data_IF_133330012748
#
_entry.id   IF_133330012748
#
_cell.length_a   1.000
_cell.length_b   1.000
_cell.length_c   1.000
_cell.angle_alpha   90.00
_cell.angle_beta   90.00
_cell.angle_gamma   90.00
#
_symmetry.space_group_name_H-M   'P 1'
#
loop_
_entity.id
_entity.type
_entity.pdbx_description
1 polymer ?
#
# COMPACT_ATOMS: atom_id res chain seq x y z
N UNK A 1 -13.04 -25.79 24.19
CA UNK A 1 -12.79 -25.96 22.72
C UNK A 1 -11.68 -24.98 22.29
N UNK A 2 -10.71 -26.06 21.34
CA UNK A 2 -9.57 -25.70 20.89
C UNK A 2 -9.71 -24.60 19.89
N UNK A 3 -9.48 -22.85 20.01
CA UNK A 3 -10.32 -22.01 19.45
C UNK A 3 -8.90 -21.87 18.23
N UNK A 4 -9.21 -22.30 16.97
CA UNK A 4 -8.41 -22.12 16.27
C UNK A 4 -7.74 -21.36 15.91
N UNK A 5 -6.97 -21.52 15.11
CA UNK A 5 -5.51 -20.45 14.32
C UNK A 5 -6.54 -19.80 13.50
N UNK A 6 -6.83 -17.69 13.81
CA UNK A 6 -7.11 -17.27 12.85
C UNK A 6 -6.34 -15.79 12.43
N UNK A 7 -6.33 -16.24 11.08
CA UNK A 7 -4.88 -15.24 10.43
C UNK A 7 -6.12 -14.21 10.05
N UNK A 8 -5.68 -12.99 9.70
CA UNK A 8 -6.13 -11.80 9.55
C UNK A 8 -4.76 -11.36 8.39
N UNK A 9 -5.35 -10.87 6.75
CA UNK A 9 -4.35 -10.66 5.46
C UNK A 9 -5.17 -9.43 5.01
N UNK A 10 -3.89 -8.46 4.77
CA UNK A 10 -4.13 -7.25 4.31
C UNK A 10 -3.30 -7.18 3.49
N UNK A 11 -3.96 -7.52 1.87
CA UNK A 11 -3.13 -7.89 0.19
C UNK A 11 -2.99 -6.01 -0.24
N UNK A 12 -2.19 -5.29 0.32
CA UNK A 12 -2.28 -3.97 0.13
C UNK A 12 -1.26 -3.92 -1.62
N UNK A 13 -1.38 -2.48 -2.33
CA UNK A 13 -0.74 -2.24 -3.29
C UNK A 13 0.73 -2.64 -2.98
N UNK A 14 1.42 -2.16 -1.98
CA UNK A 14 2.81 -1.85 -1.79
C UNK A 14 3.48 -2.62 -1.11
N UNK A 15 2.63 -3.24 -0.28
CA UNK A 15 3.12 -4.74 0.58
C UNK A 15 1.96 -5.57 1.24
N UNK A 16 1.81 -6.90 2.03
CA UNK A 16 1.10 -7.60 2.47
C UNK A 16 1.40 -7.47 4.07
N UNK A 17 0.25 -7.39 4.43
CA UNK A 17 0.68 -7.50 6.13
C UNK A 17 0.02 -8.39 6.60
N UNK A 18 -0.02 -9.10 7.92
CA UNK A 18 -1.07 -10.32 8.13
C UNK A 18 -0.75 -10.25 9.72
N UNK A 19 -1.83 -10.50 10.51
CA UNK A 19 -1.90 -10.71 11.91
C UNK A 19 -2.54 -12.43 11.75
N UNK A 20 -2.40 -13.04 13.46
CA UNK A 20 -2.44 -14.05 13.72
C UNK A 20 -3.58 -13.94 15.11
N UNK A 21 -4.50 -14.46 15.25
CA UNK A 21 -4.85 -14.56 16.49
C UNK A 21 -4.91 -16.08 17.29
N UNK A 22 -4.14 -16.28 18.77
CA UNK A 22 -3.71 -17.23 19.02
C UNK A 22 -4.08 -16.99 20.52
N UNK A 23 -5.14 -18.37 20.86
CA UNK A 23 -5.59 -18.13 21.98
C UNK A 23 -6.22 -16.50 22.91
N UNK A 24 -7.02 -15.77 22.23
CA UNK A 24 -7.90 -14.81 22.25
C UNK A 24 -6.55 -13.29 22.20
N UNK A 25 -4.66 -14.00 22.01
CA UNK A 25 -4.30 -12.90 21.62
C UNK A 25 -3.84 -12.43 20.22
N UNK A 26 -3.86 -11.13 19.87
CA UNK A 26 -3.85 -11.02 18.38
C UNK A 26 -2.06 -10.28 18.42
N UNK A 27 -1.48 -10.84 17.48
CA UNK A 27 -0.25 -10.86 17.03
C UNK A 27 0.18 -10.62 15.75
N UNK A 28 0.92 -9.36 15.42
CA UNK A 28 1.40 -9.20 14.06
C UNK A 28 2.37 -10.33 13.57
N UNK A 29 2.21 -10.65 12.16
CA UNK A 29 2.75 -12.08 11.66
C UNK A 29 4.13 -11.58 11.06
N UNK A 30 5.45 -11.79 11.45
CA UNK A 30 6.23 -11.19 10.22
C UNK A 30 6.57 -11.84 8.74
N UNK A 31 6.30 -11.32 8.24
CA UNK A 31 6.12 -11.82 6.74
C UNK A 31 7.90 -11.95 5.90
N UNK A 32 8.05 -10.85 6.43
CA UNK A 32 10.27 -11.03 5.44
C UNK A 32 10.41 -10.73 7.14
N UNK A 33 12.40 -10.24 6.79
CA UNK A 33 12.97 -9.77 8.39
C UNK A 33 12.42 -8.80 8.73
N UNK A 34 12.36 -7.33 7.64
CA UNK A 34 11.76 -6.35 8.23
C UNK A 34 10.27 -6.08 8.59
N UNK A 35 9.66 -6.85 8.57
CA UNK A 35 8.18 -6.78 8.89
C UNK A 35 7.18 -7.27 7.70
N UNK A 36 6.47 -6.38 7.13
CA UNK A 36 5.28 -6.56 5.89
C UNK A 36 6.50 -7.36 4.87
N UNK A 37 5.96 -7.99 3.96
CA UNK A 37 6.41 -8.38 2.56
C UNK A 37 6.13 -7.52 2.02
N UNK A 38 6.75 -7.14 0.65
CA UNK A 38 6.79 -5.99 -0.69
C UNK A 38 5.79 -7.29 -1.70
N UNK A 39 4.57 -6.05 -2.15
CA UNK A 39 3.69 -6.73 -3.13
C UNK A 39 4.28 -6.98 -4.63
N UNK A 40 4.85 -8.05 -4.46
CA UNK A 40 5.65 -8.31 -5.96
C UNK A 40 5.35 -10.17 -5.62
N UNK A 41 5.07 -10.48 -7.21
CA UNK A 41 4.90 -11.81 -7.32
C UNK A 41 6.62 -12.22 -8.77
N UNK A 42 7.02 -12.81 -8.68
CA UNK A 42 8.39 -13.06 -9.61
C UNK A 42 7.53 -14.63 -10.15
N UNK A 43 7.68 -14.70 -11.65
CA UNK A 43 8.08 -15.97 -12.19
C UNK A 43 10.05 -17.11 -12.59
N UNK A 44 10.16 -17.81 -11.18
CA UNK A 44 11.02 -18.50 -11.27
C UNK A 44 11.72 -18.84 -12.76
N UNK A 45 13.01 -19.44 -13.19
CA UNK A 45 13.23 -20.15 -14.32
C UNK A 45 12.78 -21.72 -14.13
N UNK A 46 12.29 -22.02 -13.09
CA UNK A 46 11.96 -23.18 -12.86
C UNK A 46 10.04 -23.17 -13.24
N UNK A 47 9.53 -22.28 -13.10
CA UNK A 47 8.10 -21.81 -13.79
C UNK A 47 7.22 -21.71 -11.88
N UNK A 48 8.19 -21.52 -11.20
CA UNK A 48 7.21 -21.67 -9.79
C UNK A 48 7.29 -19.93 -9.19
N UNK A 49 5.80 -19.42 -9.33
CA UNK A 49 5.94 -18.15 -8.53
C UNK A 49 6.16 -18.01 -7.64
N UNK A 50 7.20 -17.25 -7.08
CA UNK A 50 8.22 -16.32 -5.83
C UNK A 50 7.20 -15.38 -4.93
N UNK A 51 7.17 -14.96 -3.90
CA UNK A 51 7.05 -13.52 -3.07
C UNK A 51 8.01 -13.02 -3.00
N UNK A 52 7.61 -12.24 -1.55
CA UNK A 52 8.89 -11.82 -0.51
C UNK A 52 10.14 -10.86 -1.70
N UNK A 53 10.84 -11.33 -0.28
CA UNK A 53 12.41 -10.95 -0.91
C UNK A 53 13.03 -11.59 -2.47
N UNK A 54 12.78 -12.72 -2.30
CA UNK A 54 13.02 -13.83 -3.77
C UNK A 54 12.39 -13.48 -4.80
N UNK A 55 10.94 -13.16 -4.68
CA UNK A 55 10.42 -12.45 -6.11
C UNK A 55 10.64 -10.78 -6.37
N UNK A 56 11.16 -10.00 -4.80
CA UNK A 56 12.20 -8.76 -5.43
C UNK A 56 13.54 -8.65 -6.15
N UNK A 57 14.45 -10.06 -5.72
CA UNK A 57 15.52 -10.22 -6.11
C UNK A 57 15.17 -10.61 -7.85
N UNK A 58 14.45 -11.01 -8.06
CA UNK A 58 14.09 -11.65 -9.61
C UNK A 58 13.54 -10.44 -10.38
N UNK A 59 12.79 -9.08 -9.59
CA UNK A 59 12.00 -8.16 -10.28
C UNK A 59 13.55 -6.86 -10.55
N UNK A 60 13.89 -7.26 -9.36
CA UNK A 60 15.52 -6.41 -9.75
C UNK A 60 16.25 -6.74 -10.77
N UNK A 61 16.43 -8.16 -11.79
CA UNK A 61 17.29 -8.40 -12.43
C UNK A 61 16.53 -9.03 -14.00
N UNK A 62 15.43 -9.31 -13.38
CA UNK A 62 14.51 -9.63 -14.74
C UNK A 62 12.86 -9.07 -14.62
N UNK A 63 12.91 -8.06 -14.76
CA UNK A 63 11.51 -6.79 -14.58
C UNK A 63 10.42 -7.40 -15.81
N UNK A 64 10.65 -8.28 -16.50
CA UNK A 64 9.99 -8.78 -17.30
C UNK A 64 8.98 -9.61 -16.75
N UNK A 65 9.33 -11.03 -15.79
CA UNK A 65 9.14 -11.96 -14.85
C UNK A 65 8.48 -11.43 -13.79
N UNK A 66 8.77 -10.03 -13.44
CA UNK A 66 8.07 -9.79 -12.25
C UNK A 66 6.68 -9.31 -12.58
N UNK A 67 5.50 -9.31 -11.59
CA UNK A 67 4.22 -8.66 -11.29
C UNK A 67 4.42 -7.47 -10.45
N UNK A 68 4.94 -6.13 -10.20
CA UNK A 68 4.81 -5.55 -8.83
C UNK A 68 3.18 -5.75 -8.55
N UNK A 69 2.30 -5.09 -7.80
CA UNK A 69 1.61 -5.18 -7.23
C UNK A 69 0.31 -5.63 -7.65
N UNK A 70 0.44 -7.16 -7.31
CA UNK A 70 -0.39 -8.40 -7.74
C UNK A 70 -2.06 -7.93 -7.56
N UNK A 71 -2.20 -7.55 -6.36
CA UNK A 71 -3.45 -6.59 -6.10
C UNK A 71 -4.29 -5.63 -7.36
N UNK A 72 -3.55 -5.00 -7.60
CA UNK A 72 -3.92 -4.32 -9.04
C UNK A 72 -3.94 -4.75 -10.27
N UNK A 73 -3.20 -5.85 -10.53
CA UNK A 73 -3.69 -6.43 -11.37
C UNK A 73 -4.75 -7.72 -12.01
N UNK A 74 -5.10 -7.95 -9.95
CA UNK A 74 -6.34 -8.82 -10.21
C UNK A 74 -7.26 -7.76 -10.13
N UNK A 75 -7.48 -6.54 -10.06
CA UNK A 75 -8.37 -5.69 -10.19
C UNK A 75 -8.51 -5.19 -11.99
N UNK A 76 -7.55 -5.00 -12.56
CA UNK A 76 -7.08 -4.78 -14.07
C UNK A 76 -7.63 -5.82 -15.07
N UNK A 77 -6.90 -6.96 -14.95
CA UNK A 77 -6.97 -7.76 -16.36
C UNK A 77 -7.14 -9.25 -15.09
N UNK A 78 -7.30 -10.47 -16.07
CA UNK A 78 -7.96 -11.65 -15.58
C UNK A 78 -6.33 -12.30 -15.66
N UNK A 79 -5.81 -12.28 -16.56
CA UNK A 79 -3.74 -12.60 -16.51
C UNK A 79 -3.07 -11.37 -17.10
N UNK A 80 -2.09 -12.02 -16.58
CA UNK A 80 -0.46 -10.99 -16.67
C UNK A 80 0.47 -12.22 -17.48
N UNK A 81 1.56 -11.55 -18.56
CA UNK A 81 2.68 -11.60 -19.58
C UNK A 81 3.46 -11.80 -18.36
N UNK A 82 4.85 -13.10 -17.76
CA UNK A 82 5.25 -13.13 -16.72
C UNK A 82 6.89 -14.07 -18.18
N UNK A 83 7.35 -12.74 -18.37
CA UNK A 83 8.40 -13.73 -19.11
C UNK A 83 7.78 -14.09 -20.71
N UNK A 84 8.12 -15.32 -20.95
CA UNK A 84 7.02 -16.40 -21.97
C UNK A 84 5.72 -16.74 -21.28
N UNK A 85 5.57 -16.73 -20.10
CA UNK A 85 4.31 -17.34 -19.51
C UNK A 85 3.11 -16.54 -19.16
N UNK A 86 2.18 -16.74 -19.22
CA UNK A 86 0.69 -16.25 -19.41
C UNK A 86 0.64 -17.08 -17.95
N UNK A 87 0.17 -15.75 -16.79
CA UNK A 87 -0.17 -16.84 -15.63
C UNK A 87 -2.07 -15.90 -15.32
N UNK A 88 -2.77 -16.34 -14.77
CA UNK A 88 -4.01 -15.90 -14.21
C UNK A 88 -3.67 -15.10 -12.98
N UNK A 89 -4.08 -14.29 -12.78
CA UNK A 89 -4.19 -12.96 -11.56
C UNK A 89 -4.58 -13.65 -10.35
N UNK A 90 -5.49 -14.34 -10.27
CA UNK A 90 -5.80 -15.25 -9.71
C UNK A 90 -4.82 -15.97 -8.82
N UNK A 91 -3.98 -16.33 -9.82
CA UNK A 91 -2.78 -17.50 -9.24
C UNK A 91 -1.57 -16.70 -8.61
N UNK A 92 -1.18 -14.91 -8.93
CA UNK A 92 -0.33 -14.26 -8.41
C UNK A 92 -0.89 -14.02 -6.50
N UNK A 93 -1.96 -14.25 -6.68
CA UNK A 93 -2.83 -14.04 -5.37
C UNK A 93 -2.99 -15.11 -4.34
N UNK A 94 -3.33 -16.06 -5.19
CA UNK A 94 -2.86 -16.85 -4.24
C UNK A 94 -1.47 -17.80 -3.99
N UNK A 95 -0.57 -17.11 -4.64
CA UNK A 95 0.62 -17.42 -4.35
C UNK A 95 1.25 -16.38 -2.81
N UNK A 96 0.66 -15.32 -3.31
CA UNK A 96 0.76 -14.32 -1.67
C UNK A 96 0.25 -15.16 -0.38
N UNK A 97 -1.11 -15.78 -0.64
CA UNK A 97 -1.82 -16.18 0.02
C UNK A 97 -1.32 -17.54 0.70
N UNK A 98 -0.82 -18.28 0.01
CA UNK A 98 -0.03 -19.68 0.23
C UNK A 98 1.48 -18.75 1.15
N UNK A 99 2.00 -18.49 0.62
CA UNK A 99 3.45 -17.65 1.23
C UNK A 99 2.78 -17.39 3.12
N UNK A 100 1.42 -16.61 2.61
CA UNK A 100 1.47 -16.09 4.44
C UNK A 100 0.94 -16.94 5.32
N UNK A 101 -0.38 -18.30 4.63
CA UNK A 101 -0.54 -19.21 5.48
C UNK A 101 0.47 -20.21 5.97
N UNK A 102 1.34 -20.19 5.34
CA UNK A 102 2.91 -20.97 5.41
C UNK A 102 3.83 -20.38 6.72
N UNK A 103 4.25 -18.58 6.63
CA UNK A 103 4.34 -18.31 7.72
C UNK A 103 3.37 -18.68 9.34
N UNK A 104 1.95 -17.94 8.99
CA UNK A 104 1.52 -18.27 9.71
C UNK A 104 1.21 -19.51 10.64
N UNK A 105 1.16 -20.70 9.88
CA UNK A 105 1.46 -21.93 10.33
C UNK A 105 2.96 -22.07 11.31
N UNK A 106 4.38 -21.62 10.66
CA UNK A 106 5.09 -21.97 11.64
C UNK A 106 5.17 -21.23 12.18
N UNK A 107 4.98 -19.98 12.59
CA UNK A 107 4.78 -19.21 13.74
C UNK A 107 4.00 -19.53 14.39
N UNK A 108 2.98 -20.15 14.30
CA UNK A 108 1.86 -21.03 15.40
C UNK A 108 2.58 -22.37 15.75
N UNK A 109 3.29 -22.77 15.32
CA UNK A 109 3.90 -24.15 15.23
C UNK A 109 2.93 -25.07 15.16
N UNK A 110 1.04 -24.47 15.10
CA UNK A 110 0.15 -25.49 15.01
C UNK A 110 -0.35 -25.97 13.50
N UNK A 111 -1.79 -26.26 13.48
CA UNK A 111 -2.45 -26.59 12.00
C UNK A 111 -2.53 -25.09 11.43
N UNK A 112 -2.91 -25.43 10.13
CA UNK A 112 -3.03 -24.61 9.07
C UNK A 112 -4.07 -23.18 9.82
N UNK A 113 -4.21 -22.29 9.51
CA UNK A 113 -5.76 -21.26 9.99
C UNK A 113 -6.96 -22.00 9.83
N UNK A 114 -7.53 -22.11 10.83
CA UNK A 114 -9.22 -22.24 11.20
C UNK A 114 -10.42 -21.51 10.05
N UNK A 115 -9.84 -19.93 9.95
CA UNK A 115 -10.33 -19.48 9.89
C UNK A 115 -9.48 -17.93 9.14
N UNK A 116 -9.73 -17.95 7.96
CA UNK A 116 -8.89 -16.14 6.91
C UNK A 116 -10.02 -15.18 7.10
N UNK A 117 -9.49 -14.01 7.75
CA UNK A 117 -10.53 -12.38 7.50
C UNK A 117 -8.86 -11.87 6.26
N UNK A 118 -9.54 -11.54 5.04
CA UNK A 118 -8.99 -10.76 4.08
C UNK A 118 -9.84 -9.78 4.05
N UNK A 119 -9.43 -8.50 3.70
CA UNK A 119 -9.43 -7.24 3.17
C UNK A 119 -9.69 -7.30 2.02
N UNK A 120 -10.28 -6.36 1.89
CA UNK A 120 -10.62 -5.52 0.42
C UNK A 120 -11.29 -4.32 -0.03
N UNK A 121 -10.45 -3.70 -0.70
CA UNK A 121 -10.43 -2.46 -1.03
C UNK A 121 -12.48 -2.09 -1.54
N UNK A 122 -12.73 -0.96 -0.68
CA UNK A 122 -13.99 -0.91 -0.62
C UNK A 122 -14.51 -0.36 -1.89
N UNK A 123 -13.77 0.22 -3.09
CA UNK A 123 -14.43 0.14 -4.41
C UNK A 123 -14.57 -0.91 -4.82
N UNK A 124 -14.46 -2.20 -4.92
CA UNK A 124 -14.68 -3.17 -5.57
C UNK A 124 -15.99 -3.59 -5.29
N UNK A 125 -16.30 -3.77 -7.15
CA UNK A 125 -17.75 -4.59 -7.46
C UNK A 125 -17.55 -5.94 -7.20
N UNK A 126 -18.63 -6.64 -6.46
CA UNK A 126 -18.81 -8.18 -6.72
C UNK A 126 -17.97 -9.05 -7.94
N UNK A 127 -17.20 -8.40 -9.09
CA UNK A 127 -16.58 -9.23 -9.88
C UNK A 127 -15.22 -9.40 -8.91
N UNK A 128 -14.43 -7.76 -8.65
CA UNK A 128 -13.32 -8.66 -8.52
C UNK A 128 -12.93 -8.87 -6.89
N UNK A 129 -14.35 -8.96 -5.36
CA UNK A 129 -14.62 -9.39 -4.61
C UNK A 129 -14.43 -11.41 -5.16
N UNK A 130 -14.99 -11.75 -5.82
CA UNK A 130 -15.00 -13.33 -6.52
C UNK A 130 -14.12 -13.54 -7.16
N UNK A 131 -12.88 -12.84 -7.75
CA UNK A 131 -11.69 -13.01 -8.05
C UNK A 131 -10.81 -13.19 -7.14
N UNK A 132 -11.13 -12.53 -5.50
CA UNK A 132 -10.50 -12.65 -4.49
C UNK A 132 -10.90 -13.64 -3.93
N UNK A 133 -12.10 -14.35 -3.55
CA UNK A 133 -12.82 -15.04 -2.74
C UNK A 133 -12.00 -16.81 -3.83
N UNK A 134 -11.81 -16.88 -5.24
CA UNK A 134 -11.01 -17.64 -6.01
C UNK A 134 -9.70 -17.97 -5.78
N UNK A 135 -8.94 -16.77 -5.68
CA UNK A 135 -7.64 -16.80 -5.51
C UNK A 135 -7.75 -17.47 -4.24
N UNK A 136 -8.50 -17.08 -3.18
CA UNK A 136 -7.67 -17.85 -1.34
C UNK A 136 -8.63 -19.17 -1.63
N UNK A 137 -9.85 -19.36 -2.46
CA UNK A 137 -9.81 -21.19 -2.89
C UNK A 137 -8.24 -21.90 -3.20
N UNK A 138 -7.75 -21.10 -4.23
CA UNK A 138 -6.86 -21.51 -5.04
C UNK A 138 -5.50 -21.70 -4.27
N UNK A 139 -5.64 -20.93 -3.31
CA UNK A 139 -4.64 -20.99 -1.80
C UNK A 139 -5.06 -22.60 -0.80
N UNK A 140 -6.06 -23.01 -1.26
CA UNK A 140 -6.69 -24.30 0.07
C UNK A 140 -7.41 -23.55 1.35
N UNK A 141 -7.84 -21.87 1.19
CA UNK A 141 -8.57 -21.74 1.76
C UNK A 141 -10.44 -21.47 1.92
N UNK A 142 -10.39 -22.16 2.87
CA UNK A 142 -12.13 -22.44 2.76
C UNK A 142 -13.26 -21.98 3.22
N UNK A 143 -12.69 -21.08 4.32
CA UNK A 143 -13.17 -20.60 5.45
C UNK A 143 -12.97 -19.07 5.80
N UNK A 144 -13.40 -18.30 4.90
CA UNK A 144 -12.65 -16.59 4.22
C UNK A 144 -13.90 -16.01 4.62
N UNK A 145 -13.69 -14.83 5.49
CA UNK A 145 -14.69 -13.55 5.73
C UNK A 145 -13.91 -12.33 4.77
N UNK A 146 -14.49 -11.73 4.40
CA UNK A 146 -13.56 -10.51 3.61
C UNK A 146 -14.59 -9.23 4.43
N UNK A 147 -13.68 -8.09 4.49
CA UNK A 147 -13.55 -7.09 5.54
C UNK A 147 -12.97 -5.89 4.57
N UNK A 148 -14.02 -4.90 4.11
CA UNK A 148 -13.84 -3.59 3.73
C UNK A 148 -12.46 -3.10 4.64
N UNK A 149 -11.74 -2.51 4.05
CA UNK A 149 -10.45 -2.29 4.72
C UNK A 149 -10.70 -1.27 5.59
N UNK A 150 -11.51 0.40 4.97
CA UNK A 150 -11.24 1.12 5.68
C UNK A 150 -12.42 0.66 7.39
N UNK A 151 -13.32 -0.38 7.39
CA UNK A 151 -13.80 -1.00 8.39
C UNK A 151 -12.65 -1.37 9.22
N UNK A 152 -11.99 -2.04 8.79
CA UNK A 152 -10.71 -2.71 9.47
C UNK A 152 -9.70 -1.96 10.04
N UNK A 153 -9.53 -0.89 9.36
CA UNK A 153 -8.26 0.28 10.04
C UNK A 153 -9.24 0.91 11.01
N UNK A 154 -10.69 1.39 10.90
CA UNK A 154 -11.08 2.06 11.89
C UNK A 154 -11.51 1.07 13.32
N UNK A 155 -11.75 -0.11 12.83
CA UNK A 155 -11.85 -1.32 13.80
C UNK A 155 -10.29 -0.97 14.59
N UNK A 156 -9.06 -0.72 14.33
CA UNK A 156 -8.16 -1.02 14.79
C UNK A 156 -7.85 0.81 15.57
N UNK A 157 -8.14 2.05 15.01
CA UNK A 157 -7.69 2.97 15.32
C UNK A 157 -8.37 3.46 16.04
N UNK A 158 -10.00 3.65 16.07
CA UNK A 158 -10.91 4.02 17.03
C UNK A 158 -10.59 3.21 18.25
N UNK A 159 -10.40 4.56 19.34
CA UNK A 159 -10.48 3.97 21.12
C UNK A 159 -12.12 3.42 21.12
N UNK A 160 -12.34 2.44 21.70
CA UNK A 160 -13.61 1.76 21.78
C UNK A 160 -14.52 2.60 23.06
N UNK A 161 -13.16 3.33 24.06
CA UNK A 161 -14.26 4.62 24.67
C UNK A 161 -14.46 5.88 23.98
N UNK A 162 -13.77 5.95 23.12
CA UNK A 162 -14.13 7.46 22.09
C UNK A 162 -15.40 7.81 21.62
N UNK A 163 -15.56 7.29 20.96
CA UNK A 163 -16.74 6.99 19.93
C UNK A 163 -17.78 6.80 20.00
N UNK A 164 -18.95 7.30 20.61
CA UNK A 164 -20.50 7.17 20.68
C UNK A 164 -21.08 6.68 19.61
N UNK A 165 -21.95 5.86 19.12
CA UNK A 165 -22.90 5.41 18.31
C UNK A 165 -23.36 6.01 17.67
N UNK A 166 -23.68 6.45 16.70
CA UNK A 166 -23.92 7.30 15.79
C UNK A 166 -23.09 8.61 14.89
N UNK A 167 -21.82 8.28 16.01
CA UNK A 167 -20.56 9.45 15.66
C UNK A 167 -20.37 9.10 13.89
N UNK A 168 -19.65 9.93 13.52
CA UNK A 168 -19.41 9.74 12.08
C UNK A 168 -17.57 10.52 12.04
N UNK A 169 -17.01 9.24 11.28
CA UNK A 169 -15.84 9.08 11.22
C UNK A 169 -15.28 9.32 9.02
N UNK A 170 -14.09 9.95 9.13
CA UNK A 170 -13.61 9.67 7.89
C UNK A 170 -12.49 8.96 7.63
N UNK A 171 -12.34 8.06 6.55
CA UNK A 171 -10.97 7.35 6.88
C UNK A 171 -9.92 7.67 5.36
N UNK A 172 -9.17 8.45 5.63
CA UNK A 172 -8.17 8.74 4.75
C UNK A 172 -6.99 7.46 3.97
N UNK A 173 -6.98 7.13 3.57
CA UNK A 173 -6.30 5.83 3.10
C UNK A 173 -5.43 6.10 1.75
N UNK A 174 -3.99 6.61 2.07
CA UNK A 174 -2.88 6.90 0.90
C UNK A 174 -1.88 6.22 1.21
N UNK A 175 -2.22 4.80 -0.04
CA UNK A 175 -1.55 3.15 0.13
C UNK A 175 -0.44 3.62 -1.22
N UNK A 176 0.12 2.99 -1.70
CA UNK A 176 1.53 2.78 -2.47
C UNK A 176 0.75 2.87 -3.88
N UNK A 177 -0.33 2.96 -3.92
CA UNK A 177 -0.61 3.15 -5.31
C UNK A 177 -2.08 3.94 -5.42
N UNK A 178 -2.77 3.76 -4.64
CA UNK A 178 -4.35 4.69 -4.68
C UNK A 178 -4.60 5.46 -3.36
N UNK A 179 -5.43 6.59 -3.94
CA UNK A 179 -5.85 7.46 -2.38
C UNK A 179 -7.79 6.70 -2.00
N UNK A 180 -7.72 6.50 -0.99
CA UNK A 180 -9.89 6.10 -1.14
C UNK A 180 -9.85 7.50 -0.02
N UNK A 181 -10.90 7.46 -0.20
CA UNK A 181 -11.57 8.49 1.10
C UNK A 181 -12.87 7.87 1.44
N UNK A 182 -13.08 6.91 3.05
CA UNK A 182 -14.48 6.66 3.03
C UNK A 182 -15.52 7.30 4.46
N UNK A 183 -16.49 7.51 4.66
CA UNK A 183 -17.39 7.93 5.54
C UNK A 183 -18.07 7.14 6.37
N UNK A 184 -17.57 6.68 7.40
CA UNK A 184 -17.57 5.47 8.32
C UNK A 184 -19.01 6.61 9.77
N UNK A 185 -20.33 5.66 9.55
CA UNK A 185 -21.11 5.83 10.97
C UNK A 185 -20.79 4.82 11.89
N UNK A 186 -20.20 4.98 13.40
CA UNK A 186 -20.32 4.17 14.55
C UNK A 186 -21.86 3.62 14.67
N UNK A 187 -21.41 2.38 15.02
CA UNK A 187 -22.61 1.45 15.26
C UNK A 187 -22.31 0.51 16.63
N UNK A 188 -22.79 -0.12 17.56
CA UNK A 188 -23.05 -0.78 18.67
C UNK A 188 -21.85 -2.19 18.18
N UNK A 189 -22.02 -2.37 16.91
CA UNK A 189 -21.39 -3.32 16.77
C UNK A 189 -20.15 -3.54 15.69
N UNK A 190 -19.53 -1.80 15.44
CA UNK A 190 -18.53 -1.64 14.95
C UNK A 190 -18.42 -0.83 14.22
N UNK A 191 -18.62 -0.43 12.85
CA UNK A 191 -18.34 0.53 11.76
C UNK A 191 -19.21 0.05 10.64
N UNK A 192 -20.23 1.15 9.85
CA UNK A 192 -21.06 0.74 8.83
C UNK A 192 -20.70 1.92 7.78
N UNK A 193 -20.50 1.62 6.03
CA UNK A 193 -19.73 3.19 5.25
C UNK A 193 -21.05 3.76 5.28
N UNK A 194 -20.87 4.93 5.12
CA UNK A 194 -22.22 5.74 4.94
C UNK A 194 -21.89 6.49 3.41
N UNK A 195 -22.84 6.66 2.71
CA UNK A 195 -22.77 7.16 1.46
C UNK A 195 -21.61 6.12 0.47
N UNK A 196 -21.25 7.17 -0.70
CA UNK A 196 -20.45 6.20 -1.33
C UNK A 196 -19.13 6.83 -1.71
N UNK A 197 -18.43 5.56 -1.15
CA UNK A 197 -16.51 6.27 -1.43
C UNK A 197 -16.33 6.52 -2.36
N UNK A 198 -15.16 7.63 -2.06
CA UNK A 198 -14.18 8.64 -2.84
C UNK A 198 -13.09 8.03 -2.82
N UNK A 199 -12.08 8.57 -4.17
CA UNK A 199 -10.45 8.19 -4.12
C UNK A 199 -10.51 8.69 -5.39
N UNK A 200 -8.87 8.18 -5.79
CA UNK A 200 -8.26 8.59 -6.56
C UNK A 200 -7.26 7.06 -6.98
N UNK A 201 -7.44 6.18 -8.26
CA UNK A 201 -6.93 4.82 -8.00
C UNK A 201 -6.30 5.20 -8.79
N UNK A 202 -5.26 6.26 -9.18
CA UNK A 202 -4.17 6.67 -9.89
C UNK A 202 -2.90 7.51 -9.07
N UNK A 203 -3.39 7.84 -7.83
CA UNK A 203 -2.33 8.43 -7.11
C UNK A 203 -2.31 7.88 -5.98
N UNK A 204 -0.77 7.38 -5.70
CA UNK A 204 -0.80 7.42 -4.45
C UNK A 204 1.10 7.25 -4.31
N UNK A 205 1.93 6.53 -3.01
CA UNK A 205 3.27 6.69 -2.56
C UNK A 205 3.97 6.24 -3.95
N UNK A 206 4.14 5.57 -4.79
CA UNK A 206 4.72 5.36 -6.21
C UNK A 206 4.70 7.03 -7.54
N UNK A 207 3.57 7.49 -7.36
CA UNK A 207 3.37 8.91 -8.07
C UNK A 207 4.26 10.03 -7.08
N UNK A 208 4.16 9.97 -5.51
CA UNK A 208 4.91 10.80 -5.68
C UNK A 208 6.51 10.44 -4.84
N UNK A 209 6.88 9.39 -5.44
CA UNK A 209 8.24 9.04 -5.95
C UNK A 209 8.72 9.10 -6.79
N UNK A 210 7.99 9.14 -8.51
CA UNK A 210 7.81 9.86 -9.03
C UNK A 210 7.94 11.39 -9.85
N UNK A 211 7.39 12.01 -8.47
CA UNK A 211 7.46 13.25 -8.42
C UNK A 211 8.98 13.82 -7.76
N UNK A 212 9.16 13.44 -6.68
CA UNK A 212 10.37 13.46 -6.20
C UNK A 212 11.74 12.87 -6.90
N UNK A 213 11.35 11.88 -7.75
CA UNK A 213 12.85 11.74 -8.28
C UNK A 213 12.55 12.58 -9.67
N UNK A 214 11.82 13.33 -10.19
CA UNK A 214 11.59 14.88 -11.15
C UNK A 214 12.86 15.61 -10.35
N UNK A 215 11.79 15.47 -9.36
CA UNK A 215 12.69 17.35 -8.33
C UNK A 215 14.81 16.51 -8.32
N UNK A 216 15.07 15.43 -7.51
CA UNK A 216 16.12 14.93 -7.94
C UNK A 216 17.03 15.19 -9.19
N UNK A 217 16.29 14.98 -10.57
CA UNK A 217 16.72 15.05 -12.00
C UNK A 217 16.62 16.90 -12.07
N UNK A 218 16.47 17.60 -11.81
CA UNK A 218 16.10 18.98 -11.74
C UNK A 218 17.39 19.41 -10.73
N UNK A 219 17.68 18.87 -9.98
CA UNK A 219 18.88 19.65 -9.12
C UNK A 219 20.12 19.22 -10.00
N UNK A 220 20.15 17.25 -9.82
CA UNK A 220 21.18 16.77 -10.71
C UNK A 220 21.70 17.56 -12.22
N UNK A 221 20.43 18.11 -12.59
CA UNK A 221 20.31 18.60 -13.73
C UNK A 221 21.37 20.14 -13.63
N UNK A 222 21.19 20.86 -12.66
CA UNK A 222 21.68 21.57 -12.59
C UNK A 222 23.43 21.66 -12.03
N UNK A 223 23.82 20.62 -11.61
CA UNK A 223 25.54 19.89 -11.74
C UNK A 223 25.87 19.97 -13.15
N UNK A 224 25.27 18.70 -13.13
CA UNK A 224 26.18 18.20 -14.29
C UNK A 224 24.81 17.22 -15.36
N UNK A 225 23.86 18.21 -16.30
CA UNK A 225 23.04 17.91 -17.27
C UNK A 225 23.06 16.67 -18.03
N UNK A 226 24.42 16.88 -18.43
CA UNK A 226 25.53 15.69 -19.47
C UNK A 226 25.32 14.92 -19.12
N UNK A 227 25.82 14.54 -17.92
CA UNK A 227 26.21 13.24 -16.65
C UNK A 227 24.95 12.31 -16.50
N UNK A 228 23.58 13.50 -15.37
CA UNK A 228 22.63 13.01 -15.43
C UNK A 228 21.63 12.11 -16.84
N UNK A 229 21.41 12.90 -18.37
CA UNK A 229 21.35 12.14 -19.22
C UNK A 229 21.78 11.48 -19.97
N UNK A 230 22.90 11.16 -19.37
CA UNK A 230 24.01 10.11 -20.10
C UNK A 230 23.41 8.76 -19.12
N UNK A 231 23.38 9.16 -18.22
CA UNK A 231 23.09 7.41 -17.20
C UNK A 231 21.72 7.10 -17.13
N UNK A 232 20.65 8.08 -17.67
CA UNK A 232 19.38 7.54 -17.74
C UNK A 232 19.65 6.88 -19.26
N UNK A 233 20.00 7.12 -19.95
CA UNK A 233 20.22 6.37 -21.53
C UNK A 233 21.01 5.62 -21.48
N UNK A 234 22.00 5.46 -20.17
CA UNK A 234 22.63 3.84 -20.06
C UNK A 234 21.87 2.77 -20.55
N UNK A 235 21.47 1.97 -21.63
CA UNK A 235 20.35 0.03 -21.56
C UNK A 235 20.96 -0.54 -21.25
N UNK A 236 22.43 -0.82 -20.71
CA UNK A 236 23.60 -1.68 -20.14
C UNK A 236 22.72 -1.91 -18.68
N UNK A 237 23.15 -3.99 -18.49
CA UNK A 237 23.16 -4.18 -17.62
C UNK A 237 22.93 -3.22 -16.06
N UNK A 238 24.45 -2.52 -16.20
CA UNK A 238 24.76 -1.81 -14.90
C UNK A 238 24.00 -0.35 -14.89
N UNK A 239 23.92 0.03 -16.36
CA UNK A 239 23.02 1.49 -16.27
C UNK A 239 21.74 0.92 -15.23
N UNK A 240 20.68 0.16 -16.17
CA UNK A 240 19.39 -0.61 -15.41
C UNK A 240 19.88 -0.95 -14.14
N UNK A 241 20.88 -1.52 -13.12
CA UNK A 241 20.90 -1.49 -11.80
C UNK A 241 21.04 -0.16 -11.00
N UNK A 242 21.91 0.56 -11.77
CA UNK A 242 22.13 2.41 -11.29
C UNK A 242 20.33 2.82 -11.29
N UNK A 243 19.99 2.76 -12.70
CA UNK A 243 18.38 3.44 -12.06
C UNK A 243 17.41 2.65 -11.29
N UNK A 244 17.65 1.59 -11.13
CA UNK A 244 17.01 1.01 -9.70
C UNK A 244 16.92 1.38 -8.78
N UNK A 245 18.51 1.37 -8.34
CA UNK A 245 19.29 2.11 -7.09
C UNK A 245 19.07 3.25 -6.49
N UNK A 246 19.03 4.26 -7.73
CA UNK A 246 18.25 5.40 -7.84
C UNK A 246 16.76 5.54 -7.45
N UNK A 247 15.76 4.94 -7.40
CA UNK A 247 14.67 4.64 -7.48
C UNK A 247 14.83 4.16 -6.45
N UNK A 248 15.14 3.35 -5.64
CA UNK A 248 14.63 3.24 -4.15
C UNK A 248 15.57 3.64 -3.58
N UNK A 249 16.56 4.76 -3.91
CA UNK A 249 17.31 5.41 -3.19
C UNK A 249 15.77 6.88 -2.67
N UNK A 250 15.20 6.89 -3.80
CA UNK A 250 14.31 8.24 -4.17
C UNK A 250 12.89 7.50 -3.15
N UNK A 251 12.56 6.59 -2.95
CA UNK A 251 11.88 5.87 -2.11
C UNK A 251 12.07 5.98 -1.18
N UNK A 252 13.44 5.41 -0.06
CA UNK A 252 13.72 5.81 0.95
C UNK A 252 14.04 7.45 1.65
N UNK A 253 14.30 7.66 0.52
CA UNK A 253 13.95 9.58 0.52
C UNK A 253 12.87 10.24 1.24
N UNK A 254 11.86 9.53 0.52
CA UNK A 254 10.30 10.01 1.04
C UNK A 254 9.93 9.30 2.24
N UNK A 255 10.24 8.36 2.53
CA UNK A 255 10.02 7.85 3.82
C UNK A 255 10.51 8.35 5.15
N UNK A 256 12.45 8.56 4.89
CA UNK A 256 12.70 9.16 5.77
C UNK A 256 12.30 10.89 5.87
N UNK A 257 11.86 11.66 5.10
CA UNK A 257 11.39 12.91 4.82
C UNK A 257 10.08 13.09 5.64
N UNK A 258 9.52 12.12 5.86
CA UNK A 258 8.28 12.16 6.84
C UNK A 258 8.81 12.45 8.44
N UNK A 259 9.83 11.97 8.56
CA UNK A 259 10.48 12.65 10.43
C UNK A 259 11.66 13.32 10.20
N UNK A 260 12.67 13.25 9.14
CA UNK A 260 13.77 14.11 9.11
C UNK A 260 13.45 14.93 8.06
N UNK A 261 14.37 16.33 8.12
CA UNK A 261 14.10 17.92 7.52
C UNK A 261 14.73 17.72 6.50
N UNK A 262 16.01 16.82 6.16
CA UNK A 262 16.36 16.39 4.71
C UNK A 262 17.12 14.82 4.61
N UNK A 263 17.51 14.48 3.48
CA UNK A 263 17.75 13.43 2.88
C UNK A 263 19.00 13.62 1.76
N UNK A 264 19.47 12.68 1.20
CA UNK A 264 20.71 12.49 0.45
C UNK A 264 20.41 11.45 -0.78
N UNK A 265 19.72 11.60 -1.94
CA UNK A 265 19.83 10.53 -3.07
C UNK A 265 21.61 10.40 -3.23
N UNK A 266 22.23 9.63 -2.95
CA UNK A 266 23.12 9.04 -3.38
C UNK A 266 23.39 8.64 -4.87
N UNK A 267 23.52 9.69 -6.25
CA UNK A 267 23.98 9.82 -7.66
C UNK A 267 24.98 9.26 -8.08
N UNK A 268 26.16 9.86 -7.29
CA UNK A 268 27.53 9.53 -8.01
C UNK A 268 27.78 9.82 -9.74
N UNK A 269 29.19 9.58 -9.49
CA UNK A 269 30.10 10.34 -10.49
C UNK A 269 30.15 11.78 -10.45
N UNK A 270 29.91 12.48 -11.63
CA UNK A 270 29.89 14.00 -11.85
C UNK A 270 28.83 14.58 -10.94
N UNK A 271 27.67 13.66 -11.54
CA UNK A 271 26.65 14.34 -10.81
C UNK A 271 26.58 14.32 -9.35
N UNK A 272 27.57 13.89 -8.21
CA UNK A 272 27.22 13.59 -6.98
C UNK A 272 26.34 13.31 -6.44
N UNK A 273 26.38 13.61 -5.00
CA UNK A 273 25.06 13.46 -4.29
C UNK A 273 24.14 14.73 -4.50
N UNK A 274 22.42 14.37 -4.25
CA UNK A 274 21.63 15.03 -4.55
C UNK A 274 20.89 15.65 -3.01
N UNK A 275 21.13 16.30 -2.12
CA UNK A 275 20.36 16.68 -0.98
C UNK A 275 19.01 17.51 -1.80
N UNK A 276 17.79 16.57 -0.69
CA UNK A 276 16.57 16.83 -1.08
C UNK A 276 16.12 17.22 0.68
N UNK A 277 15.18 18.23 0.37
CA UNK A 277 14.83 18.79 1.88
C UNK A 277 13.05 17.76 2.44
N UNK A 278 12.42 18.17 3.31
CA UNK A 278 11.06 17.96 3.18
C UNK A 278 9.96 19.02 2.56
N UNK A 279 10.94 20.59 2.90
CA UNK A 279 10.19 21.42 1.92
C UNK A 279 10.38 21.61 0.62
N UNK A 280 11.15 20.87 -0.23
CA UNK A 280 11.09 20.53 -1.44
C UNK A 280 9.92 19.10 -1.90
N UNK A 281 9.90 18.26 -1.16
CA UNK A 281 9.02 17.53 -1.18
C UNK A 281 7.92 17.79 -1.27
N UNK A 282 7.37 18.43 0.06
CA UNK A 282 6.03 18.89 0.31
C UNK A 282 5.82 20.41 -0.72
N UNK A 283 6.62 21.05 -1.22
CA UNK A 283 6.06 22.24 -2.58
C UNK A 283 5.68 20.93 -3.60
N UNK A 284 6.43 20.00 -3.80
CA UNK A 284 6.24 19.14 -5.07
C UNK A 284 4.98 18.57 -4.97
N UNK A 285 4.59 18.60 -4.31
CA UNK A 285 3.26 17.28 -3.85
C UNK A 285 2.11 18.40 -3.49
N UNK A 286 2.44 19.35 -3.09
CA UNK A 286 1.02 19.93 -2.20
C UNK A 286 -0.20 20.10 -3.42
N UNK A 287 -0.22 20.27 -4.51
CA UNK A 287 -1.15 20.60 -5.38
C UNK A 287 -1.79 19.33 -5.65
N UNK A 288 -1.30 17.53 -5.52
CA UNK A 288 -2.31 16.50 -5.49
C UNK A 288 -2.56 16.71 -3.86
N UNK A 289 -2.04 16.42 -3.11
CA UNK A 289 -2.41 16.16 -1.61
C UNK A 289 -3.72 17.08 -1.33
N UNK A 290 -3.33 18.51 -1.93
CA UNK A 290 -4.86 19.02 -1.57
C UNK A 290 -5.86 18.98 -2.39
N UNK A 291 -5.58 18.49 -3.41
CA UNK A 291 -6.83 17.12 -4.41
C UNK A 291 -7.29 15.92 -3.62
N UNK A 292 -6.25 15.18 -3.44
CA UNK A 292 -6.62 14.25 -2.00
C UNK A 292 -7.58 14.59 -0.69
N UNK A 293 -7.48 15.71 -0.49
CA UNK A 293 -8.23 16.24 0.66
C UNK A 293 -9.43 16.83 0.75
N UNK A 294 -9.34 17.50 -0.86
CA UNK A 294 -10.88 18.16 -1.49
C UNK A 294 -11.63 16.93 -1.75
N UNK A 295 -11.05 15.83 -2.28
CA UNK A 295 -11.77 14.81 -2.62
C UNK A 295 -12.57 13.77 -1.46
N UNK A 296 -11.74 14.45 -0.04
CA UNK A 296 -12.38 13.60 0.75
C UNK A 296 -13.30 14.54 1.88
N UNK A 297 -13.32 15.57 1.49
CA UNK A 297 -14.51 16.95 1.64
C UNK A 297 -15.51 16.38 0.97
N UNK A 298 -15.50 16.04 -0.43
CA UNK A 298 -16.36 16.14 -1.04
C UNK A 298 -16.88 14.86 -0.96
N UNK A 299 -16.64 13.58 -0.32
CA UNK A 299 -17.02 12.00 0.16
C UNK A 299 -18.09 12.51 0.96
N UNK A 300 -17.49 13.52 2.04
CA UNK A 300 -18.39 13.81 3.20
C UNK A 300 -19.57 14.20 2.95
N UNK A 301 -19.68 15.31 2.48
CA UNK A 301 -20.81 16.13 1.53
C UNK A 301 -21.59 15.20 0.65
N UNK A 302 -21.54 14.58 0.55
CA UNK A 302 -21.85 13.59 -0.78
C UNK A 302 -22.72 12.48 0.34
N UNK A 303 -22.19 12.12 1.81
CA UNK A 303 -22.87 11.19 2.49
C UNK A 303 -23.65 11.90 3.28
N UNK A 304 -23.64 13.49 3.57
CA UNK A 304 -24.42 13.91 4.01
C UNK A 304 -23.78 14.95 5.61
N UNK A 305 -22.41 14.90 5.53
CA UNK A 305 -21.80 15.31 6.56
C UNK A 305 -20.77 16.34 6.27
N UNK A 306 -21.46 17.31 7.43
CA UNK A 306 -20.33 18.45 6.69
C UNK A 306 -19.41 18.60 7.06
N UNK A 307 -17.39 18.57 7.16
CA UNK A 307 -16.14 18.27 7.45
C UNK A 307 -16.19 18.59 9.09
N UNK A 308 -16.70 19.63 8.83
CA UNK A 308 -16.19 19.90 10.70
C UNK A 308 -17.38 18.98 11.71
N UNK A 309 -18.42 18.22 11.14
CA UNK A 309 -18.98 17.23 12.06
C UNK A 309 -18.36 16.09 11.87
N UNK A 310 -17.09 15.84 11.30
CA UNK A 310 -16.56 14.86 11.73
C UNK A 310 -16.13 14.51 13.12
N UNK A 311 -16.68 13.58 13.56
CA UNK A 311 -15.85 13.30 15.03
C UNK A 311 -14.25 12.91 15.26
N UNK A 312 -13.64 12.41 13.59
CA UNK A 312 -12.20 12.12 13.83
C UNK A 312 -12.13 11.80 12.43
N UNK A 313 -10.74 11.68 11.96
CA UNK A 313 -10.09 11.52 10.73
C UNK A 313 -9.05 10.68 10.96
N UNK A 314 -8.95 9.29 10.58
CA UNK A 314 -8.20 8.07 10.75
C UNK A 314 -7.45 8.37 9.41
N UNK A 315 -6.23 8.14 9.77
CA UNK A 315 -4.57 8.03 8.45
C UNK A 315 -4.57 6.73 8.60
N UNK A 316 -4.33 6.50 6.96
CA UNK A 316 -4.14 4.92 6.73
C UNK A 316 -3.64 4.97 5.59
N UNK A 317 -2.52 4.03 5.47
CA UNK A 317 -1.64 3.75 4.31
C UNK A 317 -0.05 4.47 4.66
N UNK A 318 0.75 3.80 4.10
CA UNK A 318 2.68 4.42 4.15
C UNK A 318 2.39 5.93 3.89
N UNK A 319 2.09 5.98 3.01
CA UNK A 319 2.41 7.97 2.21
C UNK A 319 1.38 8.92 3.08
N UNK A 320 -0.05 8.55 3.78
CA UNK A 320 -0.46 8.96 4.37
C UNK A 320 0.34 9.96 6.31
N UNK A 321 1.45 8.81 5.99
CA UNK A 321 2.41 9.48 7.13
C UNK A 321 3.19 10.60 6.91
N UNK A 322 3.01 11.11 5.92
CA UNK A 322 3.49 12.46 5.16
C UNK A 322 3.28 13.72 5.98
N UNK A 323 3.67 14.53 7.22
CA UNK A 323 3.08 15.94 7.74
C UNK A 323 2.37 17.01 7.14
N UNK A 324 2.58 16.98 5.94
CA UNK A 324 1.79 17.66 4.77
C UNK A 324 0.35 17.42 4.87
N UNK A 325 0.41 16.09 4.92
CA UNK A 325 -1.08 15.72 5.03
C UNK A 325 -2.43 16.33 6.49
N UNK A 326 -1.42 15.80 7.70
CA UNK A 326 -2.19 16.27 8.54
C UNK A 326 -2.27 17.73 8.71
N UNK A 327 -1.62 18.79 8.15
CA UNK A 327 -1.20 19.89 7.94
C UNK A 327 -2.98 20.42 7.38
N UNK A 328 -2.89 19.87 6.00
CA UNK A 328 -3.95 20.01 4.96
C UNK A 328 -5.57 19.88 5.16
N UNK A 329 -5.37 18.68 6.08
CA UNK A 329 -6.88 17.83 6.57
C UNK A 329 -7.01 18.69 7.85
N UNK A 330 -6.43 19.71 8.71
CA UNK A 330 -6.70 20.88 9.57
C UNK A 330 -7.16 22.23 8.90
N UNK A 331 -5.92 22.52 8.09
CA UNK A 331 -6.59 23.90 7.41
C UNK A 331 -7.72 23.72 6.71
N UNK A 332 -8.45 22.73 5.79
CA UNK A 332 -9.38 22.54 4.61
C UNK A 332 -10.13 22.08 5.79
N UNK A 333 -10.75 21.13 6.55
CA UNK A 333 -11.82 20.89 7.01
C UNK A 333 -11.76 20.73 8.54
N UNK A 334 -10.96 21.79 9.32
CA UNK A 334 -11.24 22.21 10.90
C UNK A 334 -10.86 20.69 11.26
N UNK A 335 -10.79 19.77 10.75
CA UNK A 335 -10.94 18.64 11.70
C UNK A 335 -9.39 18.10 11.71
N UNK A 336 -8.79 17.67 13.21
CA UNK A 336 -7.36 17.18 13.29
C UNK A 336 -7.22 15.62 12.94
N UNK A 337 -6.06 15.12 12.18
CA UNK A 337 -6.39 13.46 12.12
C UNK A 337 -5.93 13.18 13.32
#
# INVERSE_FOLDING_TARGET
MATGLTLAVDIGTGFTTAAVAVDGRLEPLRLAPDGPMRAVVSLSHDGRLLTGSAAADIAATHPDRAQPCPLQALENTDQVQLGSTVIPTIELIAAVLRQVVHEATRHSAGPPPAQVVLTAPVRWSGAEVDRLRAAAFRAGLTNVTLLPEPIAAARWQADPAGLRPGSTIAVYDLGAATFAATILTATPGGFEIRGEPGGNPDFGGNKIDDILLRRVADRAGKTDSRAWNALWADPSPSGQQLHTRIRQQVVAAKEALSTTTSHTVRVGGSVGDVEITRADLEASIDGELRATVTELIRTAENAGVRPGELAEIFLVGGSAQIPRISALLLEMSGVRP
#
